data_IF_746757350954
#
_entry.id   IF_746757350954
#
_cell.length_a   1.000
_cell.length_b   1.000
_cell.length_c   1.000
_cell.angle_alpha   90.00
_cell.angle_beta   90.00
_cell.angle_gamma   90.00
#
_symmetry.space_group_name_H-M   'P 1'
#
loop_
_entity.id
_entity.type
_entity.pdbx_description
1 polymer ?
#
# COMPACT_ATOMS: atom_id res chain seq x y z
N UNK A 1 -10.85 13.31 3.58
CA UNK A 1 -10.97 11.59 3.26
C UNK A 1 -9.97 10.96 3.81
N UNK A 2 -10.54 9.77 4.14
CA UNK A 2 -9.32 8.65 4.89
C UNK A 2 -9.48 7.49 3.62
N UNK A 3 -8.56 6.98 2.79
CA UNK A 3 -8.07 5.71 1.96
C UNK A 3 -8.33 4.53 2.75
N UNK A 4 -8.88 3.64 2.75
CA UNK A 4 -8.43 2.26 3.73
C UNK A 4 -7.81 1.30 2.52
N UNK A 5 -6.79 0.73 2.76
CA UNK A 5 -6.36 0.46 1.56
C UNK A 5 -5.37 -1.01 2.38
N UNK A 6 -5.85 -2.46 1.87
CA UNK A 6 -5.48 -3.47 2.65
C UNK A 6 -4.56 -4.10 1.38
N UNK A 7 -4.35 -3.71 0.46
CA UNK A 7 -4.03 -4.66 -0.53
C UNK A 7 -2.63 -4.10 -0.51
N UNK A 8 -2.08 -3.13 0.17
CA UNK A 8 -0.55 -3.31 0.42
C UNK A 8 0.10 -4.24 1.43
N UNK A 9 -0.58 -5.22 1.66
CA UNK A 9 -0.28 -6.39 3.08
C UNK A 9 0.04 -7.57 2.16
N UNK A 10 -0.23 -7.34 0.68
CA UNK A 10 0.47 -8.44 -0.07
C UNK A 10 1.86 -8.45 -0.06
N UNK A 11 2.69 -6.86 -0.03
CA UNK A 11 3.70 -6.86 -0.21
C UNK A 11 4.59 -7.22 1.70
N UNK A 12 3.87 -7.08 2.41
CA UNK A 12 4.27 -7.25 3.91
C UNK A 12 4.11 -9.02 4.58
N UNK A 13 4.04 -9.98 3.85
CA UNK A 13 3.79 -11.50 4.16
C UNK A 13 4.31 -11.92 3.19
N UNK A 14 4.84 -13.10 3.33
CA UNK A 14 5.43 -13.84 2.55
C UNK A 14 4.59 -14.93 1.39
N UNK A 15 3.29 -14.97 1.62
CA UNK A 15 2.19 -15.42 1.52
C UNK A 15 1.87 -14.90 0.15
N UNK A 16 2.16 -12.99 0.26
CA UNK A 16 2.02 -12.24 -0.61
C UNK A 16 2.61 -12.19 -1.71
N UNK A 17 4.13 -12.33 -1.21
CA UNK A 17 5.23 -12.05 -2.33
C UNK A 17 4.91 -13.68 -3.20
N UNK A 18 4.70 -14.96 -2.01
CA UNK A 18 4.54 -15.74 -3.05
C UNK A 18 3.46 -15.86 -4.28
N UNK A 19 2.25 -15.02 -3.97
CA UNK A 19 1.04 -15.12 -5.16
C UNK A 19 1.65 -13.97 -5.98
N UNK A 20 2.68 -12.88 -5.59
CA UNK A 20 2.69 -11.54 -6.33
C UNK A 20 3.78 -12.99 -7.55
N UNK A 21 4.82 -13.34 -7.24
CA UNK A 21 5.44 -14.51 -7.89
C UNK A 21 4.75 -15.34 -8.73
N UNK A 22 3.76 -16.09 -8.60
CA UNK A 22 2.89 -16.53 -9.23
C UNK A 22 1.84 -16.15 -10.24
N UNK A 23 1.04 -15.02 -9.95
CA UNK A 23 0.59 -14.44 -10.79
C UNK A 23 1.48 -14.05 -12.11
N UNK A 24 3.31 -14.14 -11.88
CA UNK A 24 4.21 -13.64 -12.98
C UNK A 24 4.23 -12.36 -13.11
N UNK A 25 4.36 -11.39 -11.91
CA UNK A 25 4.73 -10.05 -11.39
C UNK A 25 5.59 -9.91 -10.70
N UNK A 26 6.51 -8.85 -10.88
CA UNK A 26 7.39 -8.47 -10.27
C UNK A 26 6.63 -7.14 -9.06
N UNK A 27 7.45 -7.47 -7.95
CA UNK A 27 7.08 -7.02 -6.76
C UNK A 27 7.09 -5.24 -6.40
N UNK A 28 8.31 -5.04 -7.53
CA UNK A 28 8.28 -3.51 -7.76
C UNK A 28 6.87 -2.69 -8.76
N UNK A 29 7.25 -3.70 -9.70
CA UNK A 29 6.11 -3.47 -11.04
C UNK A 29 4.45 -3.20 -10.07
N UNK A 30 4.37 -3.74 -9.23
CA UNK A 30 3.28 -4.67 -8.78
C UNK A 30 3.12 -2.64 -7.86
N UNK A 31 4.23 -2.45 -6.59
CA UNK A 31 4.16 -1.51 -5.93
C UNK A 31 3.96 -0.13 -6.76
N UNK A 32 4.47 -0.19 -8.12
CA UNK A 32 4.47 1.17 -8.84
C UNK A 32 2.96 1.35 -9.42
N UNK A 33 2.45 0.27 -9.93
CA UNK A 33 1.32 0.20 -10.02
C UNK A 33 0.13 0.50 -9.20
N UNK A 34 0.02 0.21 -7.97
CA UNK A 34 -0.65 0.53 -7.36
C UNK A 34 -0.46 2.06 -6.56
N UNK A 35 0.40 2.34 -6.62
CA UNK A 35 0.96 3.98 -6.52
C UNK A 35 0.58 5.01 -7.34
N UNK A 36 0.40 4.50 -8.65
CA UNK A 36 -0.54 5.24 -9.98
C UNK A 36 -1.70 5.23 -9.76
N UNK A 37 -2.14 4.28 -9.60
CA UNK A 37 -3.93 3.90 -9.38
C UNK A 37 -4.56 5.03 -8.54
N UNK A 38 -3.78 4.72 -6.89
CA UNK A 38 -4.32 5.90 -6.41
C UNK A 38 -3.92 7.14 -6.07
N UNK A 39 -2.60 7.66 -7.18
CA UNK A 39 -2.18 8.80 -7.51
C UNK A 39 -3.21 9.46 -8.72
N UNK A 40 -3.77 8.44 -9.38
CA UNK A 40 -4.86 8.97 -10.35
C UNK A 40 -6.14 8.94 -9.68
N UNK A 41 -6.32 8.40 -9.17
CA UNK A 41 -8.01 8.14 -8.15
C UNK A 41 -7.91 9.63 -7.27
N UNK A 42 -6.49 10.48 -6.95
CA UNK A 42 -6.73 11.73 -5.86
C UNK A 42 -6.40 12.73 -6.90
N UNK A 43 -6.03 12.81 -8.71
CA UNK A 43 -5.52 13.61 -8.93
C UNK A 43 -6.24 14.61 -8.98
N UNK A 44 -7.65 14.75 -9.01
CA UNK A 44 -8.45 15.25 -9.63
C UNK A 44 -9.56 16.18 -8.00
N UNK A 45 -8.67 15.77 -7.06
CA UNK A 45 -9.16 15.97 -5.59
C UNK A 45 -9.20 17.88 -5.64
N UNK A 46 -10.56 18.35 -4.90
CA UNK A 46 -10.61 19.75 -4.32
C UNK A 46 -9.03 20.53 -3.87
N UNK A 47 -8.52 21.47 -3.70
CA UNK A 47 -7.32 21.90 -3.00
C UNK A 47 -7.38 21.78 -1.57
N UNK A 48 -8.62 21.82 -1.42
CA UNK A 48 -9.42 21.83 0.34
C UNK A 48 -9.78 20.60 1.06
N UNK A 49 -9.37 19.44 -0.16
CA UNK A 49 -9.93 17.90 0.24
C UNK A 49 -8.39 17.09 0.72
N UNK A 50 -8.26 17.26 2.13
CA UNK A 50 -7.22 16.23 2.68
C UNK A 50 -7.61 15.15 2.65
N UNK A 51 -6.29 13.73 2.28
CA UNK A 51 -6.33 12.71 1.55
C UNK A 51 -5.41 12.13 2.77
N UNK A 52 -5.88 11.70 3.44
CA UNK A 52 -4.82 10.10 4.02
C UNK A 52 -5.01 8.78 3.74
N UNK A 53 -4.39 7.93 4.42
CA UNK A 53 -4.29 6.36 3.55
C UNK A 53 -3.83 5.84 5.49
N UNK A 54 -5.00 5.02 5.40
CA UNK A 54 -4.83 4.37 6.18
C UNK A 54 -4.55 2.92 5.74
N UNK A 55 -2.63 2.04 6.22
CA UNK A 55 -2.66 0.53 6.10
C UNK A 55 -3.11 -0.12 6.59
N UNK A 56 -3.87 -0.97 6.41
CA UNK A 56 -4.31 -1.82 7.73
C UNK A 56 -3.58 -2.92 7.38
N UNK A 57 -2.96 -3.55 8.10
CA UNK A 57 -1.67 -4.72 8.00
C UNK A 57 -2.59 -6.36 7.85
N UNK A 58 -3.78 -5.81 7.79
CA UNK A 58 -5.26 -7.36 7.96
C UNK A 58 -4.35 -8.04 8.93
N UNK A 59 -5.61 -8.35 9.88
CA UNK A 59 -5.66 -9.07 10.60
C UNK A 59 -6.26 -10.57 9.92
N UNK A 60 -5.69 -10.97 9.11
CA UNK A 60 -5.78 -12.25 8.19
C UNK A 60 -5.43 -13.25 8.80
N UNK A 61 -6.29 -13.70 9.70
CA UNK A 61 -6.08 -15.81 10.26
C UNK A 61 -5.18 -15.13 11.38
N UNK A 62 -5.29 -14.44 12.64
CA UNK A 62 -4.55 -14.84 13.74
C UNK A 62 -3.05 -15.36 13.66
N UNK A 63 -2.74 -14.86 12.53
CA UNK A 63 -1.29 -15.06 12.42
C UNK A 63 -0.28 -13.28 12.48
N UNK A 64 0.64 -13.28 13.40
CA UNK A 64 1.66 -12.55 12.82
C UNK A 64 2.16 -11.93 11.95
N UNK A 65 1.54 -11.62 10.67
CA UNK A 65 2.16 -11.90 9.55
C UNK A 65 3.03 -10.68 8.66
N UNK A 66 3.26 -9.93 9.71
CA UNK A 66 3.98 -8.57 9.30
C UNK A 66 5.34 -8.13 10.67
N UNK A 67 6.15 -9.07 10.62
CA UNK A 67 7.63 -8.20 11.78
C UNK A 67 8.35 -8.34 10.09
N UNK A 68 7.85 -7.81 8.53
CA UNK A 68 8.73 -7.70 7.80
C UNK A 68 8.81 -6.47 7.50
N UNK A 69 10.29 -5.92 7.39
CA UNK A 69 10.34 -4.48 7.50
C UNK A 69 9.88 -3.54 6.23
N UNK A 70 8.93 -2.74 6.16
CA UNK A 70 8.56 -1.49 5.39
C UNK A 70 9.22 -1.27 4.41
N UNK A 71 10.73 -1.55 4.69
CA UNK A 71 11.72 -0.08 4.23
C UNK A 71 11.03 -0.83 2.37
N UNK A 72 10.84 -1.29 1.70
CA UNK A 72 10.42 -1.61 0.76
C UNK A 72 9.22 -1.09 -0.34
N UNK A 73 8.46 -1.25 0.53
CA UNK A 73 6.61 -0.15 0.00
C UNK A 73 6.99 0.78 0.94
N UNK A 74 7.54 0.98 2.03
CA UNK A 74 7.40 2.55 2.59
C UNK A 74 8.25 3.63 1.48
N UNK A 75 9.17 3.45 1.13
CA UNK A 75 9.73 4.22 -0.03
C UNK A 75 8.91 4.66 -1.40
N UNK A 76 8.14 3.46 -1.67
CA UNK A 76 6.87 3.74 -2.64
C UNK A 76 5.68 4.45 -2.12
N UNK A 77 5.18 3.81 -0.64
CA UNK A 77 4.27 4.53 -0.29
C UNK A 77 4.80 6.51 0.34
N UNK A 78 5.67 6.62 0.67
CA UNK A 78 5.79 7.81 1.13
C UNK A 78 6.36 9.16 0.51
N UNK A 79 7.34 8.36 -0.66
CA UNK A 79 7.49 9.20 -1.30
C UNK A 79 7.14 9.15 -3.34
N UNK A 80 6.28 8.57 -3.41
CA UNK A 80 5.38 8.12 -4.30
C UNK A 80 3.88 8.07 -4.74
N UNK A 81 3.44 8.41 -3.60
CA UNK A 81 1.86 8.56 -3.05
C UNK A 81 1.81 10.41 -3.03
N UNK A 82 0.75 10.54 -3.79
CA UNK A 82 -0.13 12.12 -3.27
C UNK A 82 -0.72 12.14 -2.24
N UNK A 83 -0.38 12.04 -0.85
CA UNK A 83 -1.72 11.96 0.29
C UNK A 83 -1.00 12.63 1.44
N UNK A 84 -1.63 13.33 1.76
CA UNK A 84 -1.38 14.45 2.59
C UNK A 84 -1.57 13.89 4.44
N UNK A 85 -1.31 12.56 4.41
CA UNK A 85 -1.00 11.58 5.65
C UNK A 85 -1.17 10.42 5.68
N UNK A 86 -0.18 9.32 6.38
CA UNK A 86 -0.50 8.49 7.03
C UNK A 86 -1.03 7.51 7.89
N UNK A 87 -2.04 7.06 7.90
CA UNK A 87 -2.27 6.50 9.15
C UNK A 87 -1.48 4.75 9.33
N UNK A 88 -0.97 4.60 10.01
CA UNK A 88 -0.15 3.29 10.58
C UNK A 88 -0.70 2.73 11.96
N UNK A 89 -1.56 1.73 11.88
CA UNK A 89 -1.86 0.99 13.40
C UNK A 89 -1.51 -0.39 12.93
#
# INVERSE_FOLDING_TARGET
>A
MQLDDTAWAVFFSEKGHEQIKAFGREEDELRESFAKTINEAVADRPEDLVITMHICRGNFKSTWAAEGGYEAAAETIFAGLDLDGLFRV
#
